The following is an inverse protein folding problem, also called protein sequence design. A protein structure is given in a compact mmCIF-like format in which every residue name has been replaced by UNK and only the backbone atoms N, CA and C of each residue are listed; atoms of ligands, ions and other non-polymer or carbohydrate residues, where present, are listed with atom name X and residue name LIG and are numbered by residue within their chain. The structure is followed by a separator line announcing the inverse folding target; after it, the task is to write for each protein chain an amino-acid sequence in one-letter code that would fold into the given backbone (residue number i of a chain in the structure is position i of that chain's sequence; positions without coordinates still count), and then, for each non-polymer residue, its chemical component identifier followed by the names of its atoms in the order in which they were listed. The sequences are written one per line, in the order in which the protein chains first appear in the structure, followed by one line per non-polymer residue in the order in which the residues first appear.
data_IF_248084642105
#
_entry.id   IF_248084642105
#
_cell.length_a   1.000
_cell.length_b   1.000
_cell.length_c   1.000
_cell.angle_alpha   90.00
_cell.angle_beta   90.00
_cell.angle_gamma   90.00
#
_symmetry.space_group_name_H-M   'P 1'
#
loop_
_entity.id
_entity.type
_entity.pdbx_description
1 polymer ?
#
# COMPACT_ATOMS: atom_id res chain seq x y z
N UNK A 1 45.54 5.61 28.31
CA UNK A 1 44.75 6.12 26.88
C UNK A 1 46.29 6.04 25.84
N UNK A 2 45.72 5.33 24.87
CA UNK A 2 46.85 4.84 23.79
C UNK A 2 46.01 5.58 22.98
N UNK A 3 46.61 6.58 22.10
CA UNK A 3 45.75 7.12 21.16
C UNK A 3 46.22 6.72 19.62
N UNK A 4 46.41 5.40 19.51
CA UNK A 4 47.02 4.44 18.80
C UNK A 4 45.92 3.61 17.58
N UNK A 5 44.44 3.05 18.49
CA UNK A 5 43.74 2.07 18.32
C UNK A 5 42.74 2.82 17.16
N UNK A 6 42.89 2.71 16.07
CA UNK A 6 41.64 2.67 15.13
C UNK A 6 40.97 2.28 14.79
N UNK A 7 39.55 2.35 15.82
CA UNK A 7 38.09 1.33 15.68
C UNK A 7 37.20 1.62 14.20
N UNK A 8 37.05 0.52 13.56
CA UNK A 8 36.40 0.48 12.26
C UNK A 8 34.84 1.08 13.38
N UNK A 9 34.14 2.16 12.46
CA UNK A 9 33.10 2.68 12.74
C UNK A 9 32.17 2.23 11.99
N UNK A 10 30.93 0.91 12.55
CA UNK A 10 29.93 0.47 11.94
C UNK A 10 28.96 1.44 11.39
N UNK A 11 28.78 1.80 10.06
CA UNK A 11 28.12 2.56 9.44
C UNK A 11 26.16 2.00 9.13
N UNK A 12 26.51 0.94 9.41
CA UNK A 12 25.47 0.17 9.19
C UNK A 12 24.46 -0.35 10.27
N UNK A 13 24.92 0.10 11.61
CA UNK A 13 23.92 0.29 13.10
C UNK A 13 23.61 1.97 12.86
N UNK A 14 23.81 2.52 11.58
CA UNK A 14 23.31 3.82 11.83
C UNK A 14 21.71 3.51 10.47
N UNK A 15 20.39 3.79 10.66
CA UNK A 15 19.83 4.07 9.53
C UNK A 15 20.45 5.29 9.07
N UNK A 16 20.24 5.29 6.96
CA UNK A 16 19.89 6.07 6.24
C UNK A 16 21.88 6.21 4.91
N UNK A 17 22.40 4.82 5.84
CA UNK A 17 23.95 4.95 4.71
C UNK A 17 23.31 4.14 3.47
N UNK A 18 22.72 3.16 3.68
CA UNK A 18 21.92 2.05 2.45
C UNK A 18 20.50 2.71 2.41
N UNK A 19 19.82 2.88 1.16
CA UNK A 19 18.37 2.42 1.00
C UNK A 19 17.74 0.99 1.54
N UNK A 20 18.77 0.10 0.81
CA UNK A 20 18.50 -1.78 1.26
C UNK A 20 19.44 -1.99 2.70
N UNK A 21 20.13 -2.95 2.06
CA UNK A 21 21.25 -3.93 2.61
C UNK A 21 22.32 -3.07 2.84
N UNK A 22 22.99 -3.13 4.11
CA UNK A 22 24.17 -2.32 3.96
C UNK A 22 25.20 -3.59 4.90
N UNK A 23 26.06 -3.80 4.48
CA UNK A 23 27.63 -4.82 4.79
C UNK A 23 28.36 -3.59 5.28
N UNK A 24 28.81 -3.93 6.88
CA UNK A 24 30.06 -3.37 7.35
C UNK A 24 31.33 -3.90 6.73
N UNK A 25 31.97 -2.80 6.40
CA UNK A 25 33.41 -3.65 5.54
C UNK A 25 34.52 -2.81 6.75
N UNK A 26 35.66 -3.07 6.91
CA UNK A 26 36.78 -2.19 7.47
C UNK A 26 37.39 -0.94 6.85
N UNK A 27 37.19 0.01 7.63
CA UNK A 27 37.09 1.50 7.14
C UNK A 27 35.76 1.87 6.19
N UNK A 28 34.81 0.94 5.87
CA UNK A 28 34.01 1.68 4.96
C UNK A 28 32.90 0.91 5.23
N UNK A 29 31.83 0.86 4.08
CA UNK A 29 29.97 0.18 4.28
C UNK A 29 30.11 -0.41 2.39
N UNK A 30 29.42 -1.25 2.44
CA UNK A 30 28.89 -1.41 1.00
C UNK A 30 27.40 -1.75 1.15
N UNK A 31 26.64 -1.32 -0.10
CA UNK A 31 25.30 -1.73 -0.08
C UNK A 31 25.32 -1.86 -1.49
N UNK A 32 23.72 -3.25 -0.97
CA UNK A 32 23.23 -3.87 -2.30
C UNK A 32 22.07 -4.04 -2.09
N UNK A 33 21.47 -4.35 -3.18
CA UNK A 33 19.64 -3.90 -3.75
C UNK A 33 18.58 -5.47 -2.89
N UNK A 34 17.37 -5.29 -3.16
CA UNK A 34 16.97 -6.74 -3.38
C UNK A 34 16.90 -6.50 -4.39
N UNK A 35 16.34 -8.12 -4.93
CA UNK A 35 15.99 -8.78 -6.13
C UNK A 35 15.14 -7.41 -6.84
N UNK A 36 15.04 -7.38 -8.45
CA UNK A 36 14.70 -6.42 -9.23
C UNK A 36 14.63 -4.78 -8.56
N UNK A 37 15.76 -4.88 -8.02
CA UNK A 37 16.43 -3.21 -7.97
C UNK A 37 18.32 -3.60 -7.82
N UNK A 38 18.38 -2.50 -8.85
CA UNK A 38 19.88 -1.95 -9.23
C UNK A 38 20.17 -1.04 -8.63
N UNK A 39 21.50 -0.68 -8.14
CA UNK A 39 22.15 0.15 -7.25
C UNK A 39 22.08 1.35 -8.20
N UNK A 40 21.83 2.61 -7.64
CA UNK A 40 22.46 3.59 -8.28
C UNK A 40 23.59 4.12 -8.61
N UNK A 41 23.93 5.48 -9.04
CA UNK A 41 25.78 5.72 -9.16
C UNK A 41 26.41 6.24 -7.86
N UNK A 42 25.48 6.81 -7.10
CA UNK A 42 25.96 6.90 -5.97
C UNK A 42 26.50 5.87 -4.61
N UNK A 43 25.56 4.70 -4.76
CA UNK A 43 26.02 3.73 -4.99
C UNK A 43 25.51 3.31 -3.23
N UNK A 44 24.27 4.20 -2.91
CA UNK A 44 23.88 4.21 -1.45
C UNK A 44 22.35 3.86 -1.85
N UNK A 45 21.74 4.41 -2.96
CA UNK A 45 20.40 3.99 -2.97
C UNK A 45 20.03 2.74 -4.43
N UNK A 46 18.89 2.44 -3.62
CA UNK A 46 18.61 1.08 -5.36
C UNK A 46 17.13 1.80 -5.80
N UNK A 47 17.22 2.03 -6.97
CA UNK A 47 16.06 2.07 -8.36
C UNK A 47 15.60 0.64 -8.66
N UNK A 48 14.09 0.57 -9.00
CA UNK A 48 13.56 -0.49 -9.50
C UNK A 48 14.51 -0.66 -10.86
N UNK A 49 14.50 -1.90 -11.94
CA UNK A 49 15.34 -2.21 -12.64
C UNK A 49 14.16 -2.32 -13.71
N UNK A 50 12.91 -2.61 -13.46
CA UNK A 50 11.73 -2.42 -14.29
C UNK A 50 10.17 -2.04 -13.97
N UNK A 51 9.23 -1.44 -14.51
CA UNK A 51 8.28 -0.99 -13.79
C UNK A 51 7.90 -0.01 -13.35
N UNK A 52 6.92 0.80 -13.26
CA UNK A 52 7.12 2.49 -13.04
C UNK A 52 6.11 2.19 -11.69
N UNK A 53 6.76 3.01 -10.93
CA UNK A 53 5.47 3.39 -9.54
C UNK A 53 4.61 5.01 -10.36
N UNK A 54 3.49 4.72 -9.87
CA UNK A 54 2.38 5.62 -10.31
C UNK A 54 1.98 6.16 -8.63
N UNK A 55 1.40 7.29 -8.38
CA UNK A 55 0.95 7.59 -7.33
C UNK A 55 -0.64 7.23 -7.67
N UNK A 56 -1.35 6.27 -6.78
CA UNK A 56 -2.94 6.64 -6.32
C UNK A 56 -3.51 7.24 -5.10
N UNK A 57 -3.94 7.81 -5.56
CA UNK A 57 -4.89 8.68 -4.53
C UNK A 57 -6.25 9.26 -4.42
N UNK A 58 -6.75 9.40 -3.34
CA UNK A 58 -8.11 9.60 -3.21
C UNK A 58 -8.52 11.17 -2.51
N UNK A 59 -9.35 11.44 -3.50
CA UNK A 59 -9.99 12.47 -3.08
C UNK A 59 -11.76 12.18 -2.20
N UNK A 60 -12.20 13.29 -1.90
CA UNK A 60 -13.42 12.96 -1.32
C UNK A 60 -15.05 12.23 -2.18
N UNK A 61 -14.73 12.89 -3.47
CA UNK A 61 -15.21 12.28 -4.31
C UNK A 61 -14.48 11.92 -5.54
N UNK A 62 -13.20 11.38 -6.01
CA UNK A 62 -12.68 10.91 -7.44
C UNK A 62 -11.28 10.41 -6.55
N UNK A 63 -11.10 9.46 -7.52
CA UNK A 63 -9.52 8.60 -7.30
C UNK A 63 -9.16 8.90 -8.58
N UNK A 64 -7.84 9.00 -8.41
CA UNK A 64 -6.79 9.90 -9.13
C UNK A 64 -5.78 8.82 -9.46
N UNK A 65 -4.91 8.80 -10.81
CA UNK A 65 -3.64 7.94 -10.42
C UNK A 65 -2.77 9.04 -11.55
N UNK A 66 -1.58 9.52 -10.87
CA UNK A 66 -0.66 10.42 -11.14
C UNK A 66 0.70 9.99 -11.47
N UNK A 67 1.43 9.64 -12.79
CA UNK A 67 2.31 9.31 -13.27
C UNK A 67 3.64 10.37 -13.25
N UNK A 68 4.69 9.89 -12.76
CA UNK A 68 5.50 10.83 -12.57
C UNK A 68 6.27 10.59 -13.82
N UNK A 69 6.22 9.83 -14.39
CA UNK A 69 7.42 9.75 -15.62
C UNK A 69 6.95 11.09 -16.36
N UNK A 70 5.77 10.93 -16.90
CA UNK A 70 4.64 11.96 -18.00
C UNK A 70 4.16 13.61 -16.88
N UNK A 71 4.67 13.21 -15.90
CA UNK A 71 3.78 14.25 -15.27
C UNK A 71 2.46 14.40 -15.79
N UNK A 72 1.67 13.59 -15.49
CA UNK A 72 0.24 13.28 -15.65
C UNK A 72 -0.85 12.67 -15.06
N UNK A 73 -1.63 13.02 -14.79
CA UNK A 73 -2.81 12.49 -14.28
C UNK A 73 -3.90 12.34 -14.96
N UNK A 74 -4.39 11.19 -14.30
CA UNK A 74 -6.04 10.62 -14.89
C UNK A 74 -6.75 10.12 -14.09
N UNK A 75 -8.14 10.30 -14.32
CA UNK A 75 -9.25 9.96 -13.33
C UNK A 75 -9.33 8.94 -13.50
N UNK A 76 -9.87 8.24 -12.38
CA UNK A 76 -10.12 6.67 -12.15
C UNK A 76 -11.67 6.58 -11.75
N UNK A 77 -12.25 6.53 -11.04
CA UNK A 77 -13.19 6.92 -10.10
C UNK A 77 -13.41 8.64 -10.04
N UNK A 78 -15.13 8.80 -10.51
CA UNK A 78 -15.66 9.84 -10.25
C UNK A 78 -17.27 9.76 -9.49
N UNK A 79 -17.26 9.51 -8.15
CA UNK A 79 -18.59 9.82 -7.90
C UNK A 79 -19.20 11.12 -6.82
N UNK A 80 -19.98 11.49 -7.43
CA UNK A 80 -20.65 12.98 -6.79
C UNK A 80 -21.47 12.98 -5.59
N UNK A 81 -21.94 11.69 -5.58
CA UNK A 81 -23.07 11.04 -4.52
C UNK A 81 -22.69 10.88 -2.93
N UNK A 82 -21.25 10.44 -3.32
CA UNK A 82 -20.73 9.08 -2.24
C UNK A 82 -19.57 9.83 -1.60
N UNK A 83 -19.14 9.78 -0.70
CA UNK A 83 -18.30 10.10 -0.26
C UNK A 83 -16.95 9.34 0.20
N UNK A 84 -15.85 9.38 -0.69
CA UNK A 84 -14.88 8.44 -0.20
C UNK A 84 -13.89 8.36 0.40
N UNK A 85 -13.94 6.82 1.27
CA UNK A 85 -13.00 7.38 2.65
C UNK A 85 -11.62 6.26 2.16
N UNK A 86 -11.58 5.04 1.61
CA UNK A 86 -10.70 3.99 2.14
C UNK A 86 -10.48 3.78 0.87
N UNK A 87 -9.08 3.38 -0.04
CA UNK A 87 -8.75 2.86 -1.13
C UNK A 87 -7.39 1.99 -0.33
N UNK A 88 -7.25 0.66 -1.15
CA UNK A 88 -6.33 -0.36 -1.26
C UNK A 88 -6.15 -0.95 -2.64
N UNK A 89 -5.28 -1.58 -2.80
CA UNK A 89 -5.03 -2.07 -4.46
C UNK A 89 -4.90 -3.51 -4.86
N UNK A 90 -5.23 -4.23 -5.15
CA UNK A 90 -4.85 -6.10 -5.59
C UNK A 90 -3.50 -5.52 -6.95
N UNK A 91 -2.51 -5.31 -6.58
CA UNK A 91 -1.09 -4.79 -7.39
C UNK A 91 -1.17 -5.89 -8.80
N UNK A 92 -1.39 -7.42 -8.16
CA UNK A 92 -1.22 -8.57 -9.10
C UNK A 92 -2.33 -8.33 -10.34
N UNK A 93 -3.74 -8.11 -9.71
CA UNK A 93 -5.01 -8.28 -10.05
C UNK A 93 -5.09 -7.04 -10.73
N UNK A 94 -4.58 -5.79 -10.62
CA UNK A 94 -4.98 -4.59 -11.47
C UNK A 94 -6.14 -3.91 -10.51
N UNK A 95 -6.59 -4.18 -9.47
CA UNK A 95 -8.06 -3.91 -8.83
C UNK A 95 -7.77 -3.02 -7.94
N UNK A 96 -8.62 -1.73 -8.17
CA UNK A 96 -8.90 -1.18 -7.03
C UNK A 96 -9.79 -1.12 -6.02
N UNK A 97 -9.94 -1.18 -4.74
CA UNK A 97 -11.26 -0.98 -3.90
C UNK A 97 -11.19 0.21 -2.96
N UNK A 98 -12.06 0.44 -3.57
CA UNK A 98 -12.68 1.47 -1.94
C UNK A 98 -14.31 1.65 -1.43
N UNK A 99 -13.92 2.63 -0.43
CA UNK A 99 -15.31 2.31 0.49
C UNK A 99 -15.96 3.34 -0.07
N UNK A 100 -17.41 3.72 0.05
CA UNK A 100 -18.24 4.71 0.18
C UNK A 100 -18.93 4.82 1.42
N UNK A 101 -18.78 5.81 2.27
CA UNK A 101 -19.03 5.09 3.43
C UNK A 101 -20.71 6.19 3.91
N UNK A 102 -21.00 6.79 3.39
CA UNK A 102 -22.83 7.00 2.95
C UNK A 102 -23.39 6.06 2.45
N UNK A 103 -22.97 5.65 1.48
CA UNK A 103 -23.90 4.39 0.74
C UNK A 103 -23.75 2.81 1.57
N UNK A 104 -22.68 2.43 2.13
CA UNK A 104 -22.61 1.23 2.87
C UNK A 104 -21.89 0.84 1.99
N UNK A 105 -21.56 0.97 0.87
CA UNK A 105 -20.82 -0.07 -0.19
C UNK A 105 -19.16 -0.02 0.14
N UNK A 106 -18.77 -1.64 -0.33
CA UNK A 106 -17.65 -1.29 -0.89
C UNK A 106 -17.63 -1.70 -2.21
N UNK A 107 -16.15 -1.38 -3.34
CA UNK A 107 -16.76 -1.25 -4.45
C UNK A 107 -15.26 -1.33 -5.00
N UNK A 108 -14.88 -2.22 -6.33
CA UNK A 108 -14.04 -2.55 -7.18
C UNK A 108 -13.93 -2.24 -8.60
N UNK A 109 -12.70 -1.37 -9.01
CA UNK A 109 -12.82 -1.66 -10.39
C UNK A 109 -11.20 -2.14 -10.89
N UNK A 110 -11.29 -2.40 -12.43
CA UNK A 110 -10.22 -2.47 -13.22
C UNK A 110 -9.60 -1.62 -13.60
N UNK A 111 -9.05 -0.59 -13.80
CA UNK A 111 -8.61 0.82 -14.72
C UNK A 111 -9.28 0.30 -16.11
N UNK A 112 -9.86 1.29 -16.80
CA UNK A 112 -10.80 0.69 -18.39
C UNK A 112 -11.93 -0.23 -18.28
N UNK A 113 -12.20 -1.10 -17.24
CA UNK A 113 -13.57 -1.52 -17.33
C UNK A 113 -14.50 -0.31 -16.54
N UNK A 114 -15.61 -1.28 -16.08
CA UNK A 114 -17.07 -0.76 -15.80
C UNK A 114 -16.53 -1.53 -14.19
N UNK A 115 -16.59 -0.12 -12.86
CA UNK A 115 -16.58 -0.54 -11.60
C UNK A 115 -17.82 -1.17 -11.19
N UNK A 116 -17.64 -1.61 -10.21
CA UNK A 116 -18.90 -2.57 -9.47
C UNK A 116 -19.07 -2.68 -8.10
N UNK A 117 -19.99 -2.99 -7.43
CA UNK A 117 -20.25 -2.80 -6.26
C UNK A 117 -20.22 -4.41 -5.89
N UNK A 118 -18.90 -4.49 -4.87
CA UNK A 118 -18.82 -5.61 -4.29
C UNK A 118 -19.12 -6.28 -3.48
N UNK A 119 -19.90 -5.45 -2.39
CA UNK A 119 -20.38 -5.50 -1.16
C UNK A 119 -21.42 -4.44 -0.88
N UNK A 120 -22.74 -4.39 -0.23
CA UNK A 120 -23.90 -3.64 -0.07
C UNK A 120 -24.12 -3.77 1.81
N UNK A 121 -24.60 -2.59 2.52
CA UNK A 121 -25.08 -2.79 3.35
C UNK A 121 -23.94 -2.80 4.64
N UNK A 122 -22.92 -2.42 3.91
CA UNK A 122 -22.05 -1.94 5.27
C UNK A 122 -22.22 -0.69 5.93
N UNK A 123 -21.87 -0.88 7.36
CA UNK A 123 -22.54 0.01 7.81
C UNK A 123 -20.92 1.44 8.28
N UNK A 124 -21.12 2.17 7.91
CA UNK A 124 -20.27 3.28 8.14
C UNK A 124 -18.65 2.66 7.59
N UNK A 125 -18.47 2.08 6.46
CA UNK A 125 -17.28 1.63 6.10
C UNK A 125 -15.90 2.79 6.26
N UNK A 126 -14.96 2.85 6.76
CA UNK A 126 -14.13 3.92 6.42
C UNK A 126 -12.37 3.40 5.93
N UNK A 127 -12.16 2.21 6.10
CA UNK A 127 -11.07 1.86 5.58
C UNK A 127 -11.29 0.14 4.75
N UNK A 128 -10.06 -0.08 3.61
CA UNK A 128 -9.70 -0.96 3.15
C UNK A 128 -8.65 -1.41 3.38
N UNK A 129 -8.33 -2.68 3.49
CA UNK A 129 -7.11 -3.07 3.34
C UNK A 129 -7.10 -4.38 2.19
N UNK A 130 -6.69 -4.81 1.87
CA UNK A 130 -5.84 -5.91 0.85
C UNK A 130 -4.84 -6.59 0.60
N UNK A 131 -4.96 -8.16 0.89
CA UNK A 131 -3.89 -8.84 0.95
C UNK A 131 -3.94 -9.42 -0.48
N UNK A 132 -3.14 -8.97 -1.16
CA UNK A 132 -2.82 -9.08 -2.90
C UNK A 132 -2.41 -10.88 -2.97
N UNK A 133 -1.50 -10.92 -1.85
CA UNK A 133 -0.56 -12.80 -1.98
C UNK A 133 -1.96 -13.45 -1.78
N UNK A 134 -2.82 -13.49 -0.77
CA UNK A 134 -4.12 -14.78 -0.45
C UNK A 134 -5.54 -13.97 -1.17
N UNK A 135 -5.80 -12.94 -1.86
CA UNK A 135 -6.41 -12.28 -2.30
C UNK A 135 -7.71 -12.01 -1.23
N UNK A 136 -7.37 -11.50 0.03
CA UNK A 136 -8.17 -11.23 1.33
C UNK A 136 -8.67 -10.31 0.98
N UNK A 137 -9.76 -9.38 1.50
CA UNK A 137 -9.68 -8.04 1.57
C UNK A 137 -10.64 -7.50 2.82
N UNK A 138 -9.60 -7.11 3.51
CA UNK A 138 -10.54 -6.77 4.69
C UNK A 138 -10.84 -5.31 5.00
N UNK A 139 -12.25 -5.16 5.60
CA UNK A 139 -12.51 -3.50 5.51
C UNK A 139 -13.16 -2.96 7.07
N UNK A 140 -13.54 -2.27 7.25
CA UNK A 140 -13.99 -1.53 8.80
C UNK A 140 -15.27 -1.99 8.48
N UNK A 141 -16.24 -2.69 9.14
CA UNK A 141 -17.67 -2.74 9.56
C UNK A 141 -18.20 -1.72 10.90
N UNK A 142 -18.65 -0.58 10.46
CA UNK A 142 -18.63 0.19 11.58
C UNK A 142 -17.55 0.75 12.32
N UNK A 143 -17.63 1.46 13.57
CA UNK A 143 -16.76 1.33 14.73
C UNK A 143 -16.43 -0.06 16.00
N UNK A 144 -16.47 -0.82 15.26
CA UNK A 144 -16.55 -1.77 16.34
C UNK A 144 -16.40 -3.61 15.57
N UNK A 145 -16.26 -3.64 14.33
CA UNK A 145 -15.71 -4.43 13.20
C UNK A 145 -14.84 -4.51 12.58
N UNK A 146 -13.96 -5.78 12.24
CA UNK A 146 -13.23 -5.80 11.17
C UNK A 146 -13.52 -7.03 10.54
N UNK A 147 -14.39 -7.23 9.27
CA UNK A 147 -14.17 -7.98 8.35
C UNK A 147 -13.58 -8.14 7.48
N UNK A 148 -13.25 -9.95 7.16
CA UNK A 148 -12.32 -10.19 5.83
C UNK A 148 -13.52 -11.02 4.86
N UNK A 149 -13.23 -10.94 3.97
CA UNK A 149 -13.75 -11.23 2.85
C UNK A 149 -12.85 -12.12 1.92
N UNK A 150 -13.20 -13.33 0.90
CA UNK A 150 -12.56 -13.44 0.23
C UNK A 150 -13.15 -12.77 -1.52
N UNK A 151 -11.79 -13.01 -2.14
CA UNK A 151 -12.01 -11.78 -3.23
C UNK A 151 -13.35 -11.97 -4.70
N UNK A 152 -14.31 -13.06 -4.10
CA UNK A 152 -15.12 -13.12 -4.88
C UNK A 152 -16.62 -12.25 -3.41
N UNK A 153 -16.02 -11.99 -2.27
CA UNK A 153 -16.66 -11.51 -1.89
C UNK A 153 -18.15 -12.39 -1.06
N UNK A 154 -18.08 -13.54 -1.79
CA UNK A 154 -19.14 -15.03 -1.56
C UNK A 154 -18.52 -15.11 -0.03
N UNK A 155 -18.01 -15.53 0.46
CA UNK A 155 -17.88 -15.68 2.14
C UNK A 155 -16.63 -14.44 3.24
N UNK A 156 -17.39 -13.96 3.93
CA UNK A 156 -17.06 -13.11 4.77
C UNK A 156 -17.59 -13.81 6.32
N UNK A 157 -16.04 -12.73 6.80
CA UNK A 157 -16.45 -13.33 8.68
C UNK A 157 -15.74 -12.24 9.04
N UNK A 158 -16.30 -11.64 10.40
CA UNK A 158 -15.65 -10.73 11.10
C UNK A 158 -14.35 -11.79 11.96
N UNK A 159 -13.05 -10.90 11.92
CA UNK A 159 -11.90 -11.35 12.69
C UNK A 159 -11.49 -9.86 13.37
N UNK A 160 -12.22 -9.14 14.08
CA UNK A 160 -12.24 -8.35 14.82
C UNK A 160 -13.55 -7.91 15.37
N UNK A 161 -14.30 -8.36 16.39
CA UNK A 161 -15.39 -7.60 17.22
C UNK A 161 -15.01 -7.30 18.43
N UNK A 162 -15.60 -6.27 18.55
CA UNK A 162 -14.51 -5.19 20.06
C UNK A 162 -16.38 -4.88 20.70
N UNK A 163 -17.41 -5.16 20.21
CA UNK A 163 -18.74 -5.29 21.41
C UNK A 163 -18.79 -5.87 22.25
N UNK A 164 -18.18 -7.27 22.21
CA UNK A 164 -17.72 -7.93 23.51
C UNK A 164 -16.31 -7.42 24.44
N UNK A 165 -16.48 -7.18 25.66
CA UNK A 165 -15.57 -7.33 26.45
C UNK A 165 -14.71 -8.70 26.41
N UNK A 166 -13.30 -8.94 26.19
CA UNK A 166 -12.56 -9.73 26.42
C UNK A 166 -12.25 -9.82 27.74
#
# INVERSE_FOLDING_TARGET
NDFKTCEDIDECKTPGHCSHFCENVKGSYKCSCAPGYALSGDGRYCKVESGEASLLYLLPNEILIFSPRGFSESLVVKDSKSELHGMDVNVKKNTIYWTERTDGTLNSIVPGNKGQVVLRNVKEPFLVAVDWITSNVYFTDGWVHIQACESSFKYCTDVVDTTYPH
#
